data_IF_903406729575
#
_entry.id   IF_903406729575
#
_cell.length_a   1.000
_cell.length_b   1.000
_cell.length_c   1.000
_cell.angle_alpha   90.00
_cell.angle_beta   90.00
_cell.angle_gamma   90.00
#
_symmetry.space_group_name_H-M   'P 1'
#
loop_
_entity.id
_entity.type
_entity.pdbx_description
1 polymer ?
#
# COMPACT_ATOMS: atom_id res chain seq x y z
N UNK A 1 -5.88 -8.10 -65.00
CA UNK A 1 -6.70 -7.69 -65.05
C UNK A 1 -7.00 -6.71 -63.69
N UNK A 2 -6.42 -5.68 -63.26
CA UNK A 2 -6.97 -4.64 -62.23
C UNK A 2 -7.29 -4.97 -60.77
N UNK A 3 -6.00 -4.60 -59.77
CA UNK A 3 -5.34 -2.95 -60.47
C UNK A 3 -6.22 -2.06 -59.49
N UNK A 4 -5.62 -1.69 -57.98
CA UNK A 4 -5.56 -0.12 -57.70
C UNK A 4 -4.46 -0.24 -56.08
N UNK A 5 -3.70 0.61 -56.66
CA UNK A 5 -2.67 1.25 -55.33
C UNK A 5 -3.18 2.49 -54.55
N UNK A 6 -2.53 2.71 -53.62
CA UNK A 6 -3.14 3.93 -52.45
C UNK A 6 -2.83 5.54 -53.12
N UNK A 7 -3.34 6.09 -51.99
CA UNK A 7 -3.08 7.28 -51.91
C UNK A 7 -2.77 8.03 -50.29
N UNK A 8 -1.39 8.67 -50.79
CA UNK A 8 -1.13 9.01 -49.76
C UNK A 8 -1.09 11.25 -49.86
N UNK A 9 -1.43 12.04 -48.81
CA UNK A 9 -1.17 13.14 -48.89
C UNK A 9 -1.28 13.63 -47.48
N UNK A 10 -0.08 13.84 -46.96
CA UNK A 10 0.50 15.06 -46.37
C UNK A 10 -0.21 16.05 -45.54
N UNK A 11 0.36 15.84 -44.25
CA UNK A 11 0.66 17.57 -43.19
C UNK A 11 -0.05 18.57 -43.19
N UNK A 12 -0.16 19.37 -42.30
CA UNK A 12 -0.35 20.84 -42.16
C UNK A 12 -0.51 21.20 -40.84
N UNK A 13 0.21 20.78 -39.50
CA UNK A 13 0.11 21.40 -38.02
C UNK A 13 0.34 22.87 -37.90
N UNK A 14 -0.19 23.32 -37.26
CA UNK A 14 -0.22 24.93 -37.03
C UNK A 14 -0.11 24.60 -35.57
N UNK A 15 0.74 25.34 -34.71
CA UNK A 15 1.13 25.67 -33.83
C UNK A 15 0.48 26.72 -32.90
N UNK A 16 0.76 26.38 -31.47
CA UNK A 16 1.38 28.15 -30.69
C UNK A 16 1.81 27.63 -29.55
N UNK A 17 2.41 28.88 -29.09
CA UNK A 17 4.01 29.13 -28.65
C UNK A 17 3.95 28.68 -27.24
N UNK A 18 5.27 28.54 -26.63
CA UNK A 18 5.79 28.80 -25.16
C UNK A 18 5.68 30.08 -24.41
N UNK A 19 5.29 29.97 -23.43
CA UNK A 19 5.64 31.31 -22.27
C UNK A 19 6.57 30.83 -22.17
N UNK A 20 7.60 31.73 -21.54
CA UNK A 20 8.93 31.72 -20.59
C UNK A 20 8.70 32.81 -19.35
N UNK A 21 8.83 32.40 -18.25
CA UNK A 21 9.48 32.93 -16.89
C UNK A 21 10.81 32.03 -16.85
N UNK A 22 11.87 32.65 -16.27
CA UNK A 22 11.74 33.88 -15.46
C UNK A 22 13.17 33.61 -14.72
N UNK A 23 14.51 33.90 -15.10
CA UNK A 23 15.47 33.58 -14.04
C UNK A 23 15.62 34.21 -12.59
N UNK A 24 16.22 33.63 -12.08
CA UNK A 24 17.55 34.24 -11.06
C UNK A 24 18.41 32.77 -10.65
N UNK A 25 19.07 32.79 -10.94
CA UNK A 25 20.72 32.22 -10.05
C UNK A 25 20.47 32.52 -9.09
N UNK A 26 20.78 31.56 -7.81
CA UNK A 26 21.78 32.42 -6.32
C UNK A 26 23.15 31.60 -6.27
N UNK A 27 23.70 32.03 -5.35
CA UNK A 27 25.16 31.97 -5.53
C UNK A 27 25.54 31.12 -4.13
N UNK A 28 26.45 30.42 -4.25
CA UNK A 28 27.52 29.43 -3.30
C UNK A 28 28.00 30.34 -2.24
N UNK A 29 28.16 29.88 -1.18
CA UNK A 29 29.20 30.46 0.40
C UNK A 29 28.69 29.20 1.38
N UNK A 30 30.09 28.59 2.00
CA UNK A 30 30.47 27.90 2.54
C UNK A 30 30.36 28.77 3.86
N UNK A 31 29.90 28.57 4.94
CA UNK A 31 30.12 29.00 6.09
C UNK A 31 30.27 27.56 7.39
N UNK A 32 31.38 27.13 7.21
CA UNK A 32 31.56 26.43 8.73
C UNK A 32 31.15 27.25 10.38
N UNK A 33 30.44 26.43 11.49
CA UNK A 33 30.19 26.41 12.41
C UNK A 33 30.71 25.20 13.36
N UNK A 34 31.90 25.30 13.80
CA UNK A 34 32.04 24.30 14.29
C UNK A 34 31.49 23.97 16.21
N UNK A 35 31.65 23.36 17.07
CA UNK A 35 31.91 23.27 18.17
C UNK A 35 30.25 23.21 19.27
N UNK A 36 29.96 21.88 19.84
CA UNK A 36 29.73 21.75 21.66
C UNK A 36 28.43 21.97 21.63
N UNK A 37 27.72 21.20 22.00
CA UNK A 37 27.68 20.60 23.79
C UNK A 37 26.64 19.79 23.33
N UNK A 38 26.75 18.76 24.69
CA UNK A 38 26.26 17.42 24.68
C UNK A 38 24.34 16.94 25.08
N UNK A 39 23.85 16.12 25.10
CA UNK A 39 22.75 15.83 25.81
C UNK A 39 21.86 15.73 24.45
N UNK A 40 21.47 14.65 23.75
CA UNK A 40 20.26 14.17 23.33
C UNK A 40 20.18 12.63 23.17
N UNK A 41 20.97 11.97 24.05
CA UNK A 41 20.98 10.31 24.21
C UNK A 41 20.61 9.97 25.42
N UNK A 42 19.33 10.18 25.57
CA UNK A 42 18.46 9.70 26.85
C UNK A 42 16.84 9.39 26.52
N UNK A 43 16.08 9.39 25.74
CA UNK A 43 14.71 9.27 25.33
C UNK A 43 14.06 8.33 24.32
N UNK A 44 14.87 6.75 24.61
CA UNK A 44 13.99 6.04 23.56
C UNK A 44 13.71 4.58 24.17
N UNK A 45 13.95 4.57 25.71
CA UNK A 45 13.55 2.98 26.14
C UNK A 45 11.83 3.50 26.84
N UNK A 46 11.19 3.81 26.69
CA UNK A 46 9.77 3.45 27.20
C UNK A 46 8.31 3.53 26.87
N UNK A 47 8.48 2.76 25.37
CA UNK A 47 7.27 2.62 24.41
C UNK A 47 6.68 1.44 25.12
N UNK A 48 7.92 0.40 25.02
CA UNK A 48 7.70 -1.12 24.83
C UNK A 48 6.89 -1.29 26.32
N UNK A 49 7.37 -0.40 27.54
CA UNK A 49 6.49 -1.06 28.57
C UNK A 49 5.20 -1.04 29.22
N UNK A 50 4.75 0.42 27.92
CA UNK A 50 3.16 1.13 28.01
C UNK A 50 2.09 0.16 27.47
N UNK A 51 2.85 -0.73 26.39
CA UNK A 51 2.21 -1.86 25.74
C UNK A 51 1.80 -2.88 26.51
N UNK A 52 2.91 -3.25 27.30
CA UNK A 52 2.54 -4.71 28.11
C UNK A 52 1.69 -4.39 29.42
N UNK A 53 1.13 -3.35 29.85
CA UNK A 53 0.38 -3.19 30.94
C UNK A 53 -0.81 -2.85 30.63
N UNK A 54 -1.59 -2.91 29.28
CA UNK A 54 -3.13 -2.60 29.09
C UNK A 54 -3.89 -3.18 29.44
N UNK A 55 -4.93 -3.44 29.98
CA UNK A 55 -6.15 -4.55 30.98
C UNK A 55 -6.44 -4.66 29.62
N UNK A 56 -6.64 -6.15 29.64
CA UNK A 56 -7.36 -7.07 28.78
C UNK A 56 -8.51 -6.18 28.19
N UNK A 57 -9.34 -6.22 26.86
CA UNK A 57 -10.86 -6.03 26.07
C UNK A 57 -11.51 -6.03 27.27
N UNK A 58 -12.31 -5.12 27.83
CA UNK A 58 -13.57 -4.91 29.13
C UNK A 58 -13.98 -5.74 28.04
N UNK A 59 -15.30 -6.41 28.53
CA UNK A 59 -16.47 -7.65 27.77
C UNK A 59 -17.34 -6.74 27.16
N UNK A 60 -16.87 -5.42 27.26
CA UNK A 60 -18.17 -4.52 26.22
C UNK A 60 -17.45 -4.63 24.69
N UNK A 61 -16.30 -4.52 24.62
CA UNK A 61 -15.77 -4.29 23.14
C UNK A 61 -15.84 -5.54 22.56
N UNK A 62 -15.86 -5.21 21.25
CA UNK A 62 -16.38 -6.30 20.03
C UNK A 62 -14.74 -6.73 19.41
N UNK A 63 -14.32 -8.17 19.40
CA UNK A 63 -13.12 -8.97 18.88
C UNK A 63 -13.50 -8.35 17.61
N UNK A 64 -14.30 -8.01 16.83
CA UNK A 64 -14.16 -8.05 15.11
C UNK A 64 -13.84 -6.63 15.18
N UNK A 65 -13.32 -5.65 14.23
CA UNK A 65 -13.41 -4.62 13.34
C UNK A 65 -14.74 -4.10 12.70
N UNK A 66 -14.95 -3.01 13.08
CA UNK A 66 -16.34 -2.73 12.49
C UNK A 66 -16.33 -2.20 10.86
N UNK A 67 -17.33 -1.98 10.44
CA UNK A 67 -17.14 -1.91 8.95
C UNK A 67 -16.04 -0.27 8.51
N UNK A 68 -16.44 0.51 9.50
CA UNK A 68 -15.84 2.29 9.31
C UNK A 68 -14.15 2.08 9.81
N UNK A 69 -13.91 1.26 10.31
CA UNK A 69 -12.35 0.83 10.69
C UNK A 69 -11.74 -0.57 9.63
N UNK A 70 -12.40 -1.47 9.18
CA UNK A 70 -11.75 -1.91 8.37
C UNK A 70 -11.45 -1.24 7.14
N UNK A 71 -12.52 0.14 6.77
CA UNK A 71 -12.28 0.64 5.62
C UNK A 71 -11.06 1.60 5.73
N UNK A 72 -10.80 2.20 6.83
CA UNK A 72 -9.94 2.70 7.37
C UNK A 72 -8.37 2.12 7.39
N UNK A 73 -8.82 1.32 7.42
CA UNK A 73 -7.51 0.39 7.49
C UNK A 73 -7.44 -0.25 6.45
N UNK A 74 -8.31 -0.42 5.03
CA UNK A 74 -7.67 -0.23 3.66
C UNK A 74 -7.28 0.45 3.15
N UNK A 75 -7.56 1.86 3.81
CA UNK A 75 -7.36 3.19 3.21
C UNK A 75 -5.66 3.39 3.52
N UNK A 76 -5.20 2.80 4.97
CA UNK A 76 -4.13 3.01 5.60
C UNK A 76 -3.13 2.20 5.10
N UNK A 77 -4.13 1.13 4.12
CA UNK A 77 -2.71 0.26 3.58
C UNK A 77 -1.91 0.64 2.47
N UNK A 78 -0.79 -0.31 1.95
CA UNK A 78 0.08 0.70 1.43
C UNK A 78 -0.08 0.53 -0.11
N UNK A 79 -0.43 1.46 -1.05
CA UNK A 79 -0.68 1.29 -2.09
C UNK A 79 0.03 1.30 -3.34
N UNK A 80 -0.69 0.35 -4.11
CA UNK A 80 -0.15 -0.07 -5.31
C UNK A 80 0.50 0.13 -6.60
N UNK A 81 1.53 0.98 -7.01
CA UNK A 81 1.54 1.99 -8.19
C UNK A 81 0.89 1.48 -9.38
N UNK A 82 0.41 3.02 -9.80
CA UNK A 82 -0.08 2.21 -11.59
C UNK A 82 -1.77 1.54 -11.51
N UNK A 83 -2.63 1.68 -10.14
CA UNK A 83 -3.62 0.52 -9.53
C UNK A 83 -4.14 1.40 -9.16
N UNK A 84 -5.50 1.32 -8.80
CA UNK A 84 -6.90 1.90 -8.36
C UNK A 84 -6.72 1.42 -6.88
N UNK A 85 -6.35 2.66 -5.71
CA UNK A 85 -6.48 2.52 -4.58
C UNK A 85 -7.26 1.97 -4.05
N UNK A 86 -8.36 1.62 -4.83
CA UNK A 86 -10.07 1.44 -3.57
C UNK A 86 -9.82 0.02 -3.88
N UNK A 87 -9.43 -0.73 -4.96
CA UNK A 87 -9.18 -2.15 -5.66
C UNK A 87 -7.93 -2.84 -5.40
N UNK A 88 -6.72 -2.25 -5.17
CA UNK A 88 -5.68 -2.66 -4.79
C UNK A 88 -5.08 -2.36 -4.09
N UNK A 89 -4.23 -2.91 -3.11
CA UNK A 89 -3.54 -2.75 -1.72
C UNK A 89 -1.93 -3.78 -1.86
N UNK A 90 -0.77 -3.57 -1.08
CA UNK A 90 -0.07 -4.29 -0.78
C UNK A 90 -0.68 -4.27 1.26
N UNK A 91 -0.14 -5.56 1.58
CA UNK A 91 -0.07 -5.85 3.20
C UNK A 91 0.31 -5.86 3.65
N UNK A 92 0.83 -5.67 4.95
CA UNK A 92 1.29 -5.37 5.31
C UNK A 92 3.63 -6.07 5.48
N UNK A 93 3.29 -7.27 5.04
CA UNK A 93 4.05 -7.30 4.73
C UNK A 93 4.81 -7.95 2.78
N UNK A 94 4.32 -6.52 2.25
CA UNK A 94 4.05 -6.25 1.06
C UNK A 94 3.49 -7.28 -0.18
N UNK A 95 3.02 -8.05 0.24
CA UNK A 95 1.97 -8.96 -0.37
C UNK A 95 0.56 -8.64 -1.61
N UNK A 96 0.66 -8.31 -2.46
CA UNK A 96 -0.27 -7.76 -3.44
C UNK A 96 -2.06 -8.67 -2.81
N UNK A 97 -3.05 -7.80 -2.46
CA UNK A 97 -4.60 -8.38 -2.13
C UNK A 97 -5.59 -7.52 -2.74
N UNK A 98 -6.52 -8.04 -2.93
CA UNK A 98 -7.61 -7.46 -3.91
C UNK A 98 -8.77 -7.78 -3.01
N UNK A 99 -9.26 -6.26 -3.03
CA UNK A 99 -10.16 -6.05 -2.18
C UNK A 99 -11.47 -6.63 -2.04
N UNK A 100 -11.94 -7.14 -2.86
CA UNK A 100 -12.87 -8.28 -2.97
C UNK A 100 -12.77 -10.02 -2.79
N UNK A 101 -11.54 -9.96 -2.36
CA UNK A 101 -10.83 -10.90 -1.82
C UNK A 101 -10.81 -11.40 -0.39
N UNK A 102 -11.77 -11.49 0.37
CA UNK A 102 -11.85 -11.13 1.83
C UNK A 102 -11.79 -12.56 2.01
N UNK A 103 -11.24 -13.15 3.40
CA UNK A 103 -11.18 -14.51 3.93
C UNK A 103 -11.05 -16.00 3.18
N UNK A 104 -10.41 -16.22 1.98
CA UNK A 104 -10.81 -16.55 1.00
C UNK A 104 -9.18 -17.68 1.32
N UNK A 105 -8.54 -18.82 1.05
CA UNK A 105 -7.47 -19.29 1.03
C UNK A 105 -6.22 -19.31 -0.19
N UNK A 106 -6.63 -17.95 -1.02
CA UNK A 106 -6.25 -17.51 -2.14
C UNK A 106 -4.91 -16.80 -2.13
N UNK A 107 -3.86 -16.54 -2.63
CA UNK A 107 -2.93 -15.61 -2.37
C UNK A 107 -3.05 -14.61 -2.76
N UNK A 108 -4.49 -13.83 -2.89
CA UNK A 108 -4.27 -12.56 -3.46
C UNK A 108 -5.80 -12.40 -2.61
N UNK A 109 -5.92 -13.38 -1.39
CA UNK A 109 -7.12 -13.10 -0.43
C UNK A 109 -6.39 -12.44 0.92
N UNK A 110 -7.33 -11.50 1.35
CA UNK A 110 -6.87 -11.08 2.80
C UNK A 110 -7.69 -10.95 3.88
N UNK A 111 -7.23 -10.54 4.97
CA UNK A 111 -7.72 -10.62 6.31
C UNK A 111 -7.96 -9.52 6.67
N UNK A 112 -8.92 -8.59 7.61
CA UNK A 112 -8.42 -7.25 9.04
C UNK A 112 -8.07 -8.53 10.29
N UNK A 113 -6.78 -8.26 10.39
CA UNK A 113 -5.91 -8.78 11.04
C UNK A 113 -5.84 -7.87 12.41
N UNK A 114 -5.70 -8.30 13.64
CA UNK A 114 -5.19 -7.18 14.74
C UNK A 114 -3.69 -7.71 14.77
N UNK A 115 -2.74 -6.56 14.92
CA UNK A 115 -1.68 -6.26 15.06
C UNK A 115 -0.80 -7.54 16.01
N UNK A 116 -1.74 -6.96 17.07
CA UNK A 116 -1.69 -7.63 18.86
C UNK A 116 -3.16 -8.34 18.78
N UNK A 117 -2.81 -9.76 19.12
CA UNK A 117 -4.30 -10.70 18.93
C UNK A 117 -5.29 -10.41 19.85
N UNK A 118 -6.65 -9.96 19.66
CA UNK A 118 -7.53 -9.84 20.75
C UNK A 118 -7.42 -10.58 22.20
N UNK A 119 -6.68 -12.06 21.62
CA UNK A 119 -6.49 -12.77 23.35
C UNK A 119 -5.56 -12.05 24.10
N UNK A 120 -4.89 -11.12 23.60
CA UNK A 120 -3.48 -10.65 24.10
C UNK A 120 -3.43 -9.52 24.50
N UNK A 121 -5.09 -8.58 24.69
CA UNK A 121 -5.18 -7.31 25.01
C UNK A 121 -5.35 -7.03 24.01
N UNK A 122 -5.27 -6.86 22.68
CA UNK A 122 -5.29 -6.02 21.20
C UNK A 122 -6.78 -5.78 21.18
N UNK A 123 -7.24 -4.48 21.18
CA UNK A 123 -8.18 -3.59 21.09
C UNK A 123 -9.30 -3.62 19.12
N UNK A 124 -9.93 -4.02 19.24
CA UNK A 124 -10.27 -3.81 17.78
C UNK A 124 -10.54 -2.16 17.25
N UNK A 125 -9.39 -1.40 17.19
CA UNK A 125 -9.35 -0.22 16.97
C UNK A 125 -8.42 -0.32 15.24
N UNK A 126 -8.78 0.93 15.02
CA UNK A 126 -7.80 1.58 13.80
C UNK A 126 -6.39 0.90 13.91
N UNK A 127 -5.50 1.51 14.69
CA UNK A 127 -4.46 1.29 15.07
C UNK A 127 -4.05 0.19 15.24
N UNK A 128 -4.71 -1.06 15.59
CA UNK A 128 -4.65 -2.14 16.18
C UNK A 128 -5.19 -3.10 14.39
N UNK A 129 -5.40 -2.56 13.36
CA UNK A 129 -5.88 -3.02 12.56
C UNK A 129 -4.93 -3.39 11.52
N UNK A 130 -4.81 -3.86 10.63
CA UNK A 130 -3.81 -4.34 9.52
C UNK A 130 -4.49 -4.88 8.51
N UNK A 131 -4.05 -5.15 7.55
CA UNK A 131 -3.97 -5.81 6.24
C UNK A 131 -3.70 -6.80 6.20
N UNK A 132 -3.52 -8.11 6.35
CA UNK A 132 -2.24 -9.30 6.38
C UNK A 132 -3.32 -10.13 5.23
N UNK A 133 -2.65 -10.79 4.60
CA UNK A 133 -2.84 -11.85 3.12
C UNK A 133 -3.49 -13.31 4.20
N UNK A 134 -4.72 -13.35 3.91
CA UNK A 134 -4.91 -14.87 4.67
C UNK A 134 -4.53 -15.77 5.46
N UNK A 135 -3.91 -16.32 4.52
CA UNK A 135 -2.65 -17.46 4.44
C UNK A 135 -1.85 -17.40 5.80
N UNK A 136 -1.09 -16.14 5.62
CA UNK A 136 -0.06 -15.70 6.60
C UNK A 136 -0.84 -15.51 8.12
N UNK A 137 -2.52 -14.73 7.94
CA UNK A 137 -3.02 -14.61 9.24
C UNK A 137 -3.43 -16.09 9.54
N UNK A 138 -3.82 -16.86 8.92
CA UNK A 138 -4.05 -18.45 9.33
C UNK A 138 -2.69 -18.81 10.19
N UNK A 139 -1.59 -18.34 9.68
CA UNK A 139 -0.37 -19.60 10.40
C UNK A 139 0.47 -18.43 11.09
N UNK A 140 -0.30 -16.71 11.45
CA UNK A 140 0.47 -16.14 12.62
C UNK A 140 -0.66 -16.65 13.79
N UNK A 141 -2.01 -16.58 13.35
CA UNK A 141 -2.79 -16.82 14.75
C UNK A 141 -2.81 -15.82 15.79
N UNK A 142 -2.23 -16.11 17.23
CA UNK A 142 -2.53 -15.61 18.36
C UNK A 142 -1.00 -15.20 18.80
N UNK A 143 -0.31 -15.85 17.95
CA UNK A 143 1.43 -15.76 18.44
C UNK A 143 1.64 -13.69 18.11
N UNK A 144 2.34 -14.20 18.93
CA UNK A 144 3.50 -12.54 18.84
C UNK A 144 4.71 -12.09 18.87
N UNK A 145 5.36 -13.66 18.95
CA UNK A 145 6.81 -13.81 18.96
C UNK A 145 7.70 -14.20 17.65
N UNK A 146 6.32 -14.23 16.64
CA UNK A 146 6.80 -14.42 15.10
C UNK A 146 7.08 -13.16 14.30
N UNK A 147 8.07 -13.87 13.49
CA UNK A 147 9.10 -12.34 13.41
C UNK A 147 8.78 -12.23 12.08
N UNK A 148 8.69 -11.24 11.24
CA UNK A 148 8.11 -10.59 9.93
C UNK A 148 9.06 -11.29 8.81
N UNK A 149 10.20 -12.12 9.41
CA UNK A 149 10.69 -12.56 7.92
C UNK A 149 10.14 -14.05 8.42
N UNK A 150 9.71 -14.65 9.35
CA UNK A 150 9.20 -15.72 9.13
C UNK A 150 7.61 -15.41 8.77
N UNK A 151 7.10 -14.87 8.85
CA UNK A 151 5.46 -14.00 8.39
C UNK A 151 5.60 -14.49 6.84
N UNK A 152 7.25 -13.70 6.08
CA UNK A 152 6.81 -13.38 4.81
C UNK A 152 6.94 -14.56 3.92
N UNK A 153 8.07 -15.83 4.85
CA UNK A 153 8.17 -17.15 4.67
C UNK A 153 7.10 -18.00 3.99
N UNK A 154 6.03 -17.58 4.83
CA UNK A 154 4.38 -18.11 5.26
C UNK A 154 3.77 -17.42 4.00
N UNK A 155 3.83 -16.72 3.10
CA UNK A 155 3.34 -15.84 2.19
C UNK A 155 3.30 -16.85 0.94
N UNK A 156 1.93 -16.66 0.31
CA UNK A 156 1.35 -17.38 -0.56
C UNK A 156 2.03 -16.58 -1.79
N UNK A 157 3.13 -16.77 -2.73
CA UNK A 157 3.37 -16.44 -3.45
C UNK A 157 2.51 -16.29 -5.28
N UNK A 158 1.83 -15.33 -5.77
CA UNK A 158 1.35 -15.30 -6.86
C UNK A 158 1.85 -14.05 -7.82
N UNK A 159 2.88 -14.62 -9.03
CA UNK A 159 3.15 -13.77 -10.03
C UNK A 159 2.04 -13.59 -10.73
N UNK A 160 1.43 -12.18 -10.25
CA UNK A 160 0.60 -11.76 -11.17
C UNK A 160 1.38 -10.74 -11.80
N UNK A 161 0.88 -10.76 -13.58
CA UNK A 161 1.72 -9.72 -14.36
C UNK A 161 0.27 -8.80 -14.15
N UNK A 162 0.88 -7.75 -14.90
CA UNK A 162 -0.21 -6.25 -15.29
C UNK A 162 -1.31 -7.22 -15.57
N UNK A 163 -1.48 -7.73 -17.14
CA UNK A 163 -2.44 -8.40 -17.49
C UNK A 163 -3.53 -9.30 -16.58
N UNK A 164 -2.78 -10.03 -15.54
CA UNK A 164 -3.56 -11.05 -14.95
C UNK A 164 -4.51 -10.07 -13.62
N UNK A 165 -3.76 -8.85 -13.45
CA UNK A 165 -4.44 -8.09 -12.77
C UNK A 165 -5.82 -7.60 -13.04
N UNK A 166 -5.46 -6.72 -14.27
CA UNK A 166 -6.66 -6.63 -15.10
C UNK A 166 -7.59 -7.51 -15.19
N UNK A 167 -7.46 -8.92 -15.45
CA UNK A 167 -8.11 -9.79 -15.91
C UNK A 167 -9.24 -9.95 -14.57
N UNK A 168 -8.26 -9.95 -13.07
CA UNK A 168 -8.98 -10.49 -11.88
C UNK A 168 -9.72 -8.96 -11.67
N UNK A 169 -9.20 -7.95 -12.00
CA UNK A 169 -10.53 -6.98 -11.99
C UNK A 169 -11.83 -6.41 -12.37
N UNK A 170 -11.08 -6.88 -14.28
CA UNK A 170 -12.45 -6.66 -14.91
C UNK A 170 -13.48 -7.96 -14.32
N UNK A 171 -13.23 -8.99 -14.43
CA UNK A 171 -13.84 -10.13 -13.57
C UNK A 171 -14.89 -10.15 -12.50
N UNK A 172 -14.20 -9.03 -11.41
CA UNK A 172 -14.89 -8.34 -9.96
C UNK A 172 -15.76 -7.36 -10.36
N UNK A 173 -15.30 -6.47 -11.10
CA UNK A 173 -15.84 -5.21 -11.34
C UNK A 173 -16.65 -4.47 -12.53
N UNK A 174 -16.35 -5.60 -13.99
CA UNK A 174 -16.79 -5.32 -14.63
C UNK A 174 -16.05 -4.28 -15.65
N UNK A 175 -14.77 -3.45 -15.11
CA UNK A 175 -13.72 -2.62 -15.92
C UNK A 175 -12.38 -2.73 -15.01
N UNK A 176 -11.99 -1.96 -15.59
CA UNK A 176 -10.36 -1.75 -15.59
C UNK A 176 -10.11 -0.40 -14.85
N UNK A 177 -9.56 -0.20 -13.75
CA UNK A 177 -9.28 1.32 -13.48
C UNK A 177 -7.64 1.11 -13.34
N UNK A 178 -6.74 2.51 -13.73
CA UNK A 178 -6.11 2.98 -13.19
C UNK A 178 -5.71 3.76 -12.14
N UNK A 179 -4.40 3.70 -11.16
CA UNK A 179 -4.38 4.17 -9.96
C UNK A 179 -4.00 6.27 -10.65
N UNK A 180 -4.70 7.42 -10.01
CA UNK A 180 -4.04 8.67 -10.25
C UNK A 180 -2.78 8.42 -10.36
N UNK A 181 -1.68 7.62 -9.91
CA UNK A 181 -0.45 7.62 -10.29
C UNK A 181 0.61 6.76 -11.27
N UNK A 182 -1.13 7.24 -12.34
CA UNK A 182 -0.39 5.93 -13.82
C UNK A 182 0.71 6.97 -14.40
N UNK A 183 1.61 7.79 -13.81
CA UNK A 183 2.89 8.37 -13.99
C UNK A 183 3.16 8.28 -15.33
N UNK A 184 2.85 9.04 -16.22
CA UNK A 184 2.72 8.76 -17.56
C UNK A 184 4.46 8.36 -18.62
N UNK A 185 3.94 7.49 -19.46
CA UNK A 185 5.00 7.59 -20.40
C UNK A 185 5.32 9.03 -21.26
N UNK A 186 6.53 9.82 -21.07
CA UNK A 186 6.51 10.83 -21.84
C UNK A 186 7.42 9.97 -23.33
N UNK A 187 6.77 10.12 -24.22
CA UNK A 187 7.33 9.65 -25.39
C UNK A 187 7.81 10.79 -26.15
N UNK A 188 9.33 11.20 -26.63
CA UNK A 188 9.03 12.01 -27.63
C UNK A 188 9.54 11.53 -29.00
#
# INVERSE_FOLDING_TARGET
MVGRKPMRRRRSDRQPPPQSFGATARPSSPRSFDSTTAAAAAVATDLDELLLTAPPPSASEPRSFSYAVKQQCWEKAERLPGRDPERWRRDALGNIVFRKLVGCPGCLCHDYDHIVPYSKGGKSTLENCQVLQATVNRSKGNKTEISKSELIQKSAYCRVSGRDMDLVELSAYGNVRRGPDSGGCKIQ
#
